data_IF_534596412586
#
_entry.id   IF_534596412586
#
_cell.length_a   1.000
_cell.length_b   1.000
_cell.length_c   1.000
_cell.angle_alpha   90.00
_cell.angle_beta   90.00
_cell.angle_gamma   90.00
#
_symmetry.space_group_name_H-M   'P 1'
#
loop_
_entity.id
_entity.type
_entity.pdbx_description
1 polymer ?
#
# COMPACT_ATOMS: atom_id res chain seq x y z
N UNK A 1 -0.96 21.65 -4.11
CA UNK A 1 0.49 21.16 -3.82
C UNK A 1 0.21 19.55 -2.80
N UNK A 2 0.85 19.08 -3.88
CA UNK A 2 0.87 17.31 -3.27
C UNK A 2 1.63 17.18 -1.83
N UNK A 3 1.46 16.94 -0.75
CA UNK A 3 1.41 16.58 0.83
C UNK A 3 1.63 14.78 1.11
N UNK A 4 2.73 14.17 1.00
CA UNK A 4 2.91 12.76 1.62
C UNK A 4 3.37 12.40 3.00
N UNK A 5 2.90 12.28 3.78
CA UNK A 5 3.48 12.23 5.01
C UNK A 5 2.92 11.20 5.89
N UNK A 6 3.80 10.87 7.35
CA UNK A 6 3.29 9.73 7.91
C UNK A 6 1.75 10.11 8.55
N UNK A 7 1.30 8.89 8.45
CA UNK A 7 -0.38 9.31 9.06
C UNK A 7 0.03 9.31 10.84
N UNK A 8 -0.65 10.53 10.76
CA UNK A 8 -0.78 10.69 12.34
C UNK A 8 -2.32 10.20 12.89
N UNK A 9 -2.74 10.60 14.11
CA UNK A 9 -3.80 11.03 14.93
C UNK A 9 -5.04 11.31 14.30
N UNK A 10 -5.39 12.42 13.90
CA UNK A 10 -6.06 13.33 13.38
C UNK A 10 -6.39 12.68 11.86
N UNK A 11 -5.70 12.02 10.87
CA UNK A 11 -5.91 11.58 9.69
C UNK A 11 -6.62 10.01 9.83
N UNK A 12 -6.47 9.49 10.82
CA UNK A 12 -7.15 8.31 11.19
C UNK A 12 -9.07 7.77 10.67
N UNK A 13 -9.89 9.15 10.45
CA UNK A 13 -10.90 9.25 10.10
C UNK A 13 -10.79 8.90 8.86
N UNK A 14 -9.66 9.68 7.89
CA UNK A 14 -9.64 9.72 6.94
C UNK A 14 -9.63 8.43 5.95
N UNK A 15 -8.66 7.42 6.66
CA UNK A 15 -8.83 6.20 6.59
C UNK A 15 -9.70 5.34 6.62
N UNK A 16 -10.09 5.60 7.54
CA UNK A 16 -11.64 4.66 7.64
C UNK A 16 -12.68 5.00 6.73
N UNK A 17 -12.67 6.01 6.42
CA UNK A 17 -13.56 6.31 5.31
C UNK A 17 -12.96 5.90 4.07
N UNK A 18 -11.57 6.31 3.72
CA UNK A 18 -11.10 5.35 2.32
C UNK A 18 -11.33 3.96 2.47
N UNK A 19 -11.21 3.21 3.55
CA UNK A 19 -11.66 1.69 3.60
C UNK A 19 -13.08 1.41 3.12
N UNK A 20 -13.79 2.21 3.63
CA UNK A 20 -15.13 2.11 3.68
C UNK A 20 -15.28 2.53 2.32
N UNK A 21 -14.97 2.75 1.65
CA UNK A 21 -15.44 3.25 0.07
C UNK A 21 -15.17 1.84 -0.96
N UNK A 22 -15.81 1.17 -1.27
CA UNK A 22 -15.80 -0.37 -2.06
C UNK A 22 -15.17 0.05 -3.52
N UNK A 23 -15.26 1.25 -4.52
CA UNK A 23 -14.81 1.76 -5.41
C UNK A 23 -13.20 1.27 -5.10
N UNK A 24 -12.89 1.64 -4.01
CA UNK A 24 -11.56 1.80 -3.20
C UNK A 24 -11.14 0.20 -3.34
N UNK A 25 -11.86 -0.66 -2.69
CA UNK A 25 -11.30 -1.83 -1.73
C UNK A 25 -11.88 -3.14 -2.52
N UNK A 26 -12.78 -2.70 -3.99
CA UNK A 26 -13.11 -4.04 -4.67
C UNK A 26 -12.16 -5.09 -5.16
N UNK A 27 -10.88 -4.64 -5.72
CA UNK A 27 -9.75 -5.36 -5.80
C UNK A 27 -8.67 -6.19 -4.55
N UNK A 28 -9.08 -5.91 -3.11
CA UNK A 28 -9.11 -6.15 -2.33
C UNK A 28 -9.87 -7.04 -1.37
N UNK A 29 -10.50 -7.81 -2.37
CA UNK A 29 -11.78 -8.52 -1.18
C UNK A 29 -12.54 -7.80 -1.14
N UNK A 30 -13.02 -6.52 -0.81
CA UNK A 30 -14.18 -5.90 -0.08
C UNK A 30 -15.16 -4.96 -1.17
N UNK A 31 -15.97 -5.34 -2.00
CA UNK A 31 -16.79 -4.57 -3.28
C UNK A 31 -17.56 -3.50 -2.61
N UNK A 32 -18.24 -3.86 -1.34
CA UNK A 32 -18.84 -2.86 -0.61
C UNK A 32 -17.84 -1.88 0.17
N UNK A 33 -17.09 -2.33 0.40
CA UNK A 33 -15.96 -1.33 1.52
C UNK A 33 -15.89 -2.11 2.27
N UNK A 34 -14.71 -1.98 3.61
CA UNK A 34 -14.11 -2.18 5.42
C UNK A 34 -14.79 -1.51 5.49
N UNK A 35 -15.51 -1.91 6.36
CA UNK A 35 -16.09 -0.98 7.62
C UNK A 35 -15.35 -1.42 8.78
N UNK A 36 -14.46 -0.58 9.18
CA UNK A 36 -14.14 -0.77 10.74
C UNK A 36 -15.07 0.59 11.75
N UNK A 37 -14.81 -0.42 12.86
CA UNK A 37 -15.56 0.61 13.81
C UNK A 37 -14.16 1.85 14.51
N UNK A 38 -14.24 2.58 14.92
CA UNK A 38 -13.70 3.89 15.71
C UNK A 38 -12.78 3.02 16.36
N UNK A 39 -12.93 2.54 17.41
CA UNK A 39 -12.23 1.59 17.74
C UNK A 39 -11.19 0.88 17.65
N UNK A 40 -11.72 -0.19 16.69
CA UNK A 40 -10.43 -0.78 15.61
C UNK A 40 -9.72 -0.08 14.98
N UNK A 41 -9.95 1.45 14.25
CA UNK A 41 -9.04 2.24 13.81
C UNK A 41 -8.23 2.73 14.83
N UNK A 42 -7.97 3.03 16.52
CA UNK A 42 -7.57 3.38 17.52
C UNK A 42 -6.62 2.03 17.46
N UNK A 43 -6.87 1.08 17.54
CA UNK A 43 -6.13 -0.49 17.94
C UNK A 43 -5.09 -0.22 16.53
N UNK A 44 -5.40 -0.38 15.20
CA UNK A 44 -5.06 -0.48 14.00
C UNK A 44 -3.80 1.30 14.15
N UNK A 45 -3.75 2.02 14.26
CA UNK A 45 -3.07 3.07 14.43
C UNK A 45 -2.16 2.84 15.59
N UNK A 46 -2.46 2.38 16.92
CA UNK A 46 -1.15 1.97 17.79
C UNK A 46 -0.66 0.92 17.18
N UNK A 47 -0.94 0.13 16.65
CA UNK A 47 -0.53 -1.09 15.93
C UNK A 47 1.17 0.18 14.92
N UNK A 48 0.09 0.38 13.58
CA UNK A 48 1.01 1.04 13.22
C UNK A 48 2.39 2.25 13.86
N UNK A 49 2.07 2.71 14.93
CA UNK A 49 3.15 3.88 15.43
C UNK A 49 4.23 3.02 16.51
N UNK A 50 4.18 1.90 17.07
CA UNK A 50 4.58 0.76 17.62
C UNK A 50 5.48 -0.03 17.03
N UNK A 51 5.01 -0.04 15.39
CA UNK A 51 6.11 -0.82 14.42
C UNK A 51 7.11 -0.04 13.58
N UNK A 52 6.72 1.31 13.55
CA UNK A 52 7.45 1.80 13.00
C UNK A 52 9.25 1.86 13.41
N UNK A 53 9.95 2.10 12.19
CA UNK A 53 9.92 2.29 10.90
C UNK A 53 9.77 0.66 10.34
N UNK A 54 9.61 -0.73 11.03
CA UNK A 54 9.82 -1.75 10.46
C UNK A 54 8.69 -1.60 9.23
N UNK A 55 7.46 -0.92 9.52
CA UNK A 55 6.43 -0.97 9.15
C UNK A 55 5.95 0.76 8.62
N UNK A 56 5.30 1.66 7.46
CA UNK A 56 4.94 2.85 8.04
C UNK A 56 3.79 3.15 7.14
N UNK A 57 2.81 3.95 7.72
CA UNK A 57 2.03 4.52 6.61
C UNK A 57 1.70 5.82 6.22
N UNK A 58 1.72 6.20 5.08
CA UNK A 58 1.67 7.64 4.71
C UNK A 58 0.01 8.09 4.37
N UNK A 59 0.09 9.40 4.59
CA UNK A 59 -1.44 10.09 4.29
C UNK A 59 -1.14 11.02 2.71
N UNK A 60 -1.83 10.82 1.91
CA UNK A 60 -1.53 11.54 0.61
C UNK A 60 -2.70 12.30 0.98
N UNK A 61 -2.21 13.85 0.54
CA UNK A 61 -3.03 15.13 0.72
C UNK A 61 -3.10 15.87 -0.87
N UNK A 62 -3.17 16.49 -1.46
CA UNK A 62 -3.56 17.71 -2.41
C UNK A 62 -4.42 18.47 -2.34
N UNK A 63 -3.36 19.77 -2.36
CA UNK A 63 -3.68 21.22 -1.57
C UNK A 63 -4.90 21.06 -0.26
N UNK A 64 -4.77 19.82 0.68
CA UNK A 64 -5.31 19.85 1.71
C UNK A 64 -6.33 18.32 2.25
N UNK A 65 -6.30 18.47 0.88
CA UNK A 65 -7.74 17.37 0.48
C UNK A 65 -7.19 15.65 0.89
N UNK A 66 -7.55 14.95 1.48
CA UNK A 66 -7.22 13.67 1.75
C UNK A 66 -7.65 13.05 0.34
N UNK A 67 -6.11 12.24 -0.27
CA UNK A 67 -6.65 11.60 -1.42
C UNK A 67 -6.62 9.92 -1.05
N UNK A 68 -5.72 9.58 0.15
CA UNK A 68 -5.32 8.11 0.07
C UNK A 68 -4.33 7.98 0.92
N UNK A 69 -3.80 6.82 0.73
CA UNK A 69 -2.91 5.97 1.48
C UNK A 69 -1.53 5.43 0.55
N UNK A 70 -0.50 5.41 0.93
CA UNK A 70 0.34 4.61 0.22
C UNK A 70 0.92 3.58 2.08
N UNK A 71 1.37 2.63 1.62
CA UNK A 71 2.06 1.94 2.87
C UNK A 71 3.67 1.18 2.27
N UNK A 72 4.22 0.62 3.52
CA UNK A 72 5.21 -0.60 3.17
C UNK A 72 5.48 -1.09 4.66
N UNK A 73 5.63 -2.54 4.81
CA UNK A 73 5.68 -3.82 5.66
C UNK A 73 7.08 -4.08 5.54
N UNK A 74 8.27 -4.23 6.40
CA UNK A 74 9.48 -4.95 6.15
C UNK A 74 9.41 -6.77 6.64
N UNK A 75 9.58 -7.66 6.18
CA UNK A 75 10.21 -8.20 6.60
C UNK A 75 12.04 -8.52 6.70
N UNK A 76 12.03 -8.62 7.99
CA UNK A 76 13.55 -8.46 8.15
C UNK A 76 14.67 -9.52 7.80
N UNK A 77 13.80 -10.70 7.63
CA UNK A 77 14.47 -12.01 7.43
C UNK A 77 14.59 -12.19 5.87
N UNK A 78 13.99 -11.69 5.31
CA UNK A 78 13.89 -11.96 3.61
C UNK A 78 14.33 -10.27 3.00
N UNK A 79 14.66 -9.40 3.77
CA UNK A 79 14.22 -7.98 3.48
C UNK A 79 13.96 -7.27 2.07
N UNK A 80 12.66 -7.65 2.52
CA UNK A 80 11.66 -7.41 1.42
C UNK A 80 10.33 -6.61 2.13
N UNK A 81 9.79 -5.75 1.27
CA UNK A 81 8.94 -4.97 1.77
C UNK A 81 7.98 -5.12 0.88
N UNK A 82 6.38 -5.34 1.61
CA UNK A 82 5.30 -5.71 0.82
C UNK A 82 4.89 -4.09 0.93
N UNK A 83 4.24 -3.55 -0.27
CA UNK A 83 3.46 -2.43 -0.40
C UNK A 83 2.34 -2.25 -0.59
N UNK A 84 1.38 -1.15 -0.86
CA UNK A 84 -0.17 -0.82 -0.94
C UNK A 84 -0.09 0.22 -1.05
N UNK A 85 -1.21 0.82 -1.94
CA UNK A 85 -1.62 2.03 -2.60
C UNK A 85 -3.25 2.41 -2.33
N UNK A 86 -3.64 3.38 -1.90
CA UNK A 86 -4.98 3.10 -2.00
C UNK A 86 -5.66 4.91 -2.60
N UNK A 87 -6.01 5.00 -3.38
CA UNK A 87 -6.76 6.40 -3.42
C UNK A 87 -8.20 6.26 -3.91
N UNK A 88 -8.88 7.47 -3.17
CA UNK A 88 -10.18 7.47 -3.79
C UNK A 88 -10.49 7.93 -5.09
N UNK A 89 -11.16 7.05 -5.82
CA UNK A 89 -11.35 7.38 -7.07
C UNK A 89 -11.16 8.76 -8.13
N UNK A 90 -11.47 10.05 -7.29
CA UNK A 90 -11.21 11.38 -7.66
C UNK A 90 -9.59 12.03 -8.14
N UNK A 91 -8.81 11.21 -7.16
CA UNK A 91 -7.57 11.12 -7.19
C UNK A 91 -6.70 10.31 -8.17
N UNK A 92 -7.20 9.46 -8.38
CA UNK A 92 -6.58 8.88 -9.98
C UNK A 92 -6.51 9.53 -10.92
N UNK A 93 -5.31 8.83 -12.06
CA UNK A 93 -5.52 9.39 -13.27
C UNK A 93 -4.25 10.87 -13.34
N UNK A 94 -3.78 11.35 -12.09
CA UNK A 94 -3.26 12.69 -11.90
C UNK A 94 -1.69 12.72 -11.45
N UNK A 95 -0.94 11.06 -11.56
CA UNK A 95 0.12 11.05 -11.19
C UNK A 95 0.46 10.65 -9.28
N UNK A 96 -0.35 10.88 -8.55
CA UNK A 96 -0.75 10.59 -6.61
C UNK A 96 -0.49 9.69 -6.52
N UNK A 97 -0.90 8.40 -7.36
CA UNK A 97 -0.39 7.02 -7.04
C UNK A 97 1.49 7.25 -7.06
N UNK A 98 1.92 7.17 -8.24
CA UNK A 98 2.96 7.16 -8.63
C UNK A 98 4.02 7.93 -7.30
N UNK A 99 3.81 9.47 -6.97
CA UNK A 99 4.00 9.86 -5.76
C UNK A 99 4.01 9.45 -4.64
N UNK A 100 3.12 8.67 -4.37
CA UNK A 100 2.65 7.82 -3.36
C UNK A 100 3.96 6.74 -3.32
N UNK A 101 3.34 5.75 -3.75
CA UNK A 101 3.90 4.38 -4.08
C UNK A 101 5.43 4.93 -3.94
N UNK A 102 6.51 6.10 -4.98
CA UNK A 102 7.84 6.20 -4.57
C UNK A 102 8.63 6.70 -3.61
N UNK A 103 7.02 6.81 -2.78
CA UNK A 103 7.63 7.67 -1.51
C UNK A 103 7.75 6.32 -0.57
N UNK A 104 6.75 5.71 -0.58
CA UNK A 104 6.78 4.05 0.02
C UNK A 104 8.03 3.26 -0.39
N UNK A 105 8.52 3.35 -1.62
CA UNK A 105 9.25 2.80 -2.06
C UNK A 105 10.73 2.57 -1.43
N UNK A 106 11.22 4.56 -1.83
CA UNK A 106 12.06 5.43 -1.15
C UNK A 106 12.44 5.07 0.46
N UNK A 107 11.52 5.15 1.43
CA UNK A 107 10.85 4.94 2.74
C UNK A 107 11.47 3.17 2.69
N UNK A 108 11.14 2.28 2.58
CA UNK A 108 11.08 0.76 2.37
C UNK A 108 12.96 0.71 2.56
N UNK A 109 13.55 1.28 1.14
CA UNK A 109 14.82 1.12 1.14
C UNK A 109 15.87 1.55 2.11
N UNK A 110 15.41 2.50 2.39
CA UNK A 110 16.14 3.41 3.43
C UNK A 110 16.05 2.75 5.02
N UNK A 111 15.31 1.93 5.41
CA UNK A 111 15.00 1.45 6.10
C UNK A 111 15.31 -0.09 6.70
N UNK A 112 15.70 -0.34 5.24
CA UNK A 112 16.69 -1.84 4.69
C UNK A 112 16.21 -3.19 3.97
N UNK A 113 15.14 -2.89 3.35
CA UNK A 113 14.53 -3.70 2.13
C UNK A 113 15.75 -3.50 1.48
N UNK A 114 15.79 -4.62 0.44
CA UNK A 114 16.81 -4.78 -0.56
C UNK A 114 15.53 -5.07 -1.60
N UNK A 115 14.65 -5.43 -1.79
CA UNK A 115 13.32 -5.60 -2.49
C UNK A 115 11.72 -5.12 -2.26
N UNK A 116 11.28 -4.61 -2.83
CA UNK A 116 9.90 -4.23 -2.58
C UNK A 116 8.61 -4.88 -3.64
N UNK A 117 7.96 -5.64 -3.32
CA UNK A 117 6.71 -6.21 -3.98
C UNK A 117 5.22 -5.73 -3.83
N UNK A 118 4.69 -6.08 -4.32
CA UNK A 118 3.02 -6.14 -4.68
C UNK A 118 2.94 -6.94 -5.30
N UNK A 119 1.44 -7.33 -4.74
CA UNK A 119 0.86 -8.85 -5.38
C UNK A 119 -0.77 -8.02 -5.50
N UNK A 120 -1.02 -7.61 -7.13
CA UNK A 120 -1.94 -6.83 -7.67
C UNK A 120 -3.11 -8.00 -8.30
N UNK A 121 -4.46 -8.03 -8.21
CA UNK A 121 -5.51 -8.13 -8.69
C UNK A 121 -5.13 -8.77 -10.29
N UNK A 122 -5.15 -9.79 -10.80
CA UNK A 122 -5.04 -9.62 -12.23
C UNK A 122 -6.14 -8.81 -13.16
N UNK A 123 -6.72 -8.75 -12.54
CA UNK A 123 -8.14 -7.62 -12.88
C UNK A 123 -7.88 -6.48 -13.16
N UNK A 124 -7.39 -5.62 -11.93
CA UNK A 124 -6.43 -4.66 -11.67
C UNK A 124 -5.55 -4.18 -12.97
N UNK A 125 -5.76 -3.99 -13.98
CA UNK A 125 -5.12 -3.64 -15.14
C UNK A 125 -4.41 -2.24 -14.72
N UNK A 126 -4.83 -1.24 -14.62
CA UNK A 126 -3.96 0.33 -14.17
C UNK A 126 -3.33 -0.18 -12.91
N UNK A 127 -3.44 -0.30 -12.01
CA UNK A 127 -2.50 -1.23 -10.66
C UNK A 127 -1.16 -1.95 -11.88
N UNK A 128 -1.13 -2.56 -12.32
CA UNK A 128 -0.02 -3.32 -13.33
C UNK A 128 0.55 -2.71 -14.08
N UNK A 129 -0.11 -1.83 -14.79
CA UNK A 129 0.72 -0.89 -15.86
C UNK A 129 1.15 0.57 -15.17
N UNK A 130 0.85 0.67 -13.57
CA UNK A 130 1.73 1.40 -12.67
C UNK A 130 2.88 1.04 -12.11
N UNK A 131 2.52 -0.38 -11.57
CA UNK A 131 4.15 -1.01 -11.46
C UNK A 131 4.60 -1.30 -12.16
N UNK A 132 4.53 -2.04 -13.53
CA UNK A 132 4.90 -2.14 -14.78
C UNK A 132 6.34 -0.50 -15.04
N UNK A 133 4.91 0.83 -15.03
CA UNK A 133 5.83 1.40 -15.05
C UNK A 133 7.03 2.42 -14.10
N UNK A 134 6.62 1.62 -13.25
CA UNK A 134 7.76 1.92 -11.67
C UNK A 134 8.98 1.44 -11.92
N UNK A 135 8.73 0.06 -12.79
CA UNK A 135 10.08 -1.14 -12.73
C UNK A 135 9.61 -2.16 -12.09
N UNK A 136 8.77 -2.01 -11.59
CA UNK A 136 8.29 -3.94 -10.74
C UNK A 136 8.35 -4.96 -12.08
N UNK A 137 8.95 -5.97 -11.84
CA UNK A 137 9.08 -7.29 -13.09
C UNK A 137 8.12 -8.64 -12.16
N UNK A 138 7.18 -8.75 -13.09
CA UNK A 138 6.57 -10.50 -12.56
C UNK A 138 7.19 -11.26 -12.71
N UNK A 139 7.36 -11.95 -11.45
CA UNK A 139 8.00 -13.08 -11.02
C UNK A 139 7.12 -13.97 -10.82
N UNK A 140 7.43 -15.41 -10.19
CA UNK A 140 6.93 -16.46 -9.38
C UNK A 140 6.78 -15.74 -7.69
N UNK A 141 5.90 -16.42 -6.92
CA UNK A 141 5.99 -15.78 -5.70
C UNK A 141 7.07 -17.00 -5.28
N UNK A 142 8.09 -15.91 -4.01
CA UNK A 142 8.56 -16.54 -3.33
C UNK A 142 8.10 -17.62 -2.61
N UNK A 143 8.84 -18.24 -2.36
CA UNK A 143 8.64 -19.70 -1.36
C UNK A 143 7.36 -19.09 -0.13
N UNK A 144 8.52 -18.35 0.29
CA UNK A 144 8.01 -17.69 1.64
C UNK A 144 6.70 -16.93 2.11
N UNK A 145 5.89 -17.15 0.93
CA UNK A 145 5.04 -15.98 0.26
C UNK A 145 3.76 -16.59 0.22
N UNK A 146 3.93 -18.21 0.14
CA UNK A 146 3.31 -19.03 0.15
C UNK A 146 3.19 -20.01 0.66
N UNK A 147 1.65 -19.61 1.68
CA UNK A 147 1.11 -21.12 2.53
C UNK A 147 1.15 -22.36 1.86
N UNK A 148 1.48 -23.53 3.30
CA UNK A 148 1.11 -24.76 2.42
C UNK A 148 -0.11 -25.14 1.61
N UNK A 149 0.19 -25.87 0.33
CA UNK A 149 -1.49 -26.06 -0.03
C UNK A 149 -2.29 -24.54 -0.66
N UNK A 150 -1.42 -23.54 -0.69
CA UNK A 150 -1.95 -22.34 -1.30
C UNK A 150 -1.89 -21.94 -2.30
N UNK A 151 -3.11 -21.88 -3.27
CA UNK A 151 -3.17 -21.61 -4.65
C UNK A 151 -3.15 -20.09 -4.87
N UNK A 152 -1.72 -19.57 -5.09
CA UNK A 152 -2.15 -17.62 -5.61
C UNK A 152 -2.73 -17.44 -6.69
N UNK A 153 -3.80 -16.55 -6.26
CA UNK A 153 -4.69 -16.18 -7.20
C UNK A 153 -4.52 -14.44 -7.89
N UNK A 154 -3.46 -13.87 -7.16
CA UNK A 154 -3.18 -12.78 -7.58
C UNK A 154 -1.35 -12.77 -7.93
N UNK A 155 -1.15 -11.26 -9.12
CA UNK A 155 0.40 -11.79 -9.50
C UNK A 155 1.15 -11.30 -8.48
N UNK A 156 2.56 -11.74 -8.63
CA UNK A 156 3.34 -11.17 -8.11
C UNK A 156 4.67 -10.10 -8.57
N UNK A 157 4.77 -9.37 -8.09
CA UNK A 157 5.67 -7.95 -9.21
C UNK A 157 6.79 -7.42 -8.06
N UNK A 158 8.06 -7.30 -8.55
CA UNK A 158 8.97 -7.12 -7.70
C UNK A 158 10.23 -5.66 -8.02
N UNK A 159 10.50 -5.09 -6.95
CA UNK A 159 11.48 -4.05 -7.63
C UNK A 159 12.74 -4.30 -6.66
N UNK A 160 14.39 -4.51 -7.20
CA UNK A 160 14.88 -4.10 -6.61
C UNK A 160 15.85 -3.06 -6.38
N UNK A 161 16.24 -2.80 -5.35
CA UNK A 161 16.97 -1.79 -4.93
C UNK A 161 18.34 -1.79 -5.66
N UNK A 162 18.58 -0.36 -6.43
CA UNK A 162 20.07 -0.53 -7.29
C UNK A 162 21.40 -0.27 -6.13
#
# INVERSE_FOLDING_TARGET
MLEIKETMIEDIKCVQQLWADGDVMKFVGFPDGLHQTDEGMQNWFRWIKSNRPALNHYSIFEDGKYCGESFYEIDAEHRSAALDIKLFGFARGCGIATAGLSHAIKEAFLNGAEIVWVDPNPENLKAIALYEKLGFQQKDFPEYLVSEGEEKTSIYMELRKN
#
